data_IF_481407731982
#
_entry.id   IF_481407731982
#
_cell.length_a   1.000
_cell.length_b   1.000
_cell.length_c   1.000
_cell.angle_alpha   90.00
_cell.angle_beta   90.00
_cell.angle_gamma   90.00
#
_symmetry.space_group_name_H-M   'P 1'
#
loop_
_entity.id
_entity.type
_entity.pdbx_description
1 polymer ?
#
# COMPACT_ATOMS: atom_id res chain seq x y z
N UNK A 1 -19.87 18.87 -17.37
CA UNK A 1 -20.98 18.70 -16.49
C UNK A 1 -21.95 19.81 -16.52
N UNK A 2 -22.92 19.94 -15.97
CA UNK A 2 -23.35 21.11 -15.09
C UNK A 2 -23.29 20.82 -13.34
N UNK A 3 -23.42 21.80 -12.38
CA UNK A 3 -24.08 21.43 -11.49
C UNK A 3 -25.27 20.74 -11.00
N UNK A 4 -26.32 21.07 -11.56
CA UNK A 4 -27.23 20.25 -11.61
C UNK A 4 -27.33 18.97 -12.14
N UNK A 5 -26.87 18.39 -13.26
CA UNK A 5 -26.44 17.43 -13.76
C UNK A 5 -25.36 16.29 -12.98
N UNK A 6 -24.43 16.81 -11.92
CA UNK A 6 -23.78 16.21 -10.89
C UNK A 6 -24.62 15.85 -9.80
N UNK A 7 -25.01 16.95 -9.40
CA UNK A 7 -26.13 16.60 -7.80
C UNK A 7 -27.28 15.54 -8.35
N UNK A 8 -27.99 15.83 -9.31
CA UNK A 8 -28.85 14.72 -10.31
C UNK A 8 -28.48 13.72 -9.83
N UNK A 9 -27.09 12.91 -10.97
CA UNK A 9 -26.40 11.87 -10.87
C UNK A 9 -26.42 11.52 -9.64
N UNK A 10 -25.67 12.06 -8.49
CA UNK A 10 -25.16 12.14 -7.07
C UNK A 10 -26.67 11.43 -6.03
N UNK A 11 -27.83 12.44 -6.37
CA UNK A 11 -29.19 12.11 -5.83
C UNK A 11 -29.69 11.24 -6.33
N UNK A 12 -29.15 9.99 -7.63
CA UNK A 12 -30.03 9.07 -7.90
C UNK A 12 -29.04 8.20 -7.31
N UNK A 13 -27.71 7.94 -7.68
CA UNK A 13 -26.59 6.86 -7.22
C UNK A 13 -26.85 6.67 -5.87
N UNK A 14 -26.52 7.81 -5.04
CA UNK A 14 -26.90 7.80 -3.63
C UNK A 14 -28.03 6.38 -3.13
N UNK A 15 -29.19 7.40 -3.11
CA UNK A 15 -29.99 6.20 -2.73
C UNK A 15 -30.12 4.70 -3.58
N UNK A 16 -29.75 4.92 -5.13
CA UNK A 16 -29.79 3.53 -5.06
C UNK A 16 -28.31 2.58 -4.55
N UNK A 17 -27.20 3.35 -4.13
CA UNK A 17 -25.89 2.28 -3.65
C UNK A 17 -26.90 1.95 -2.22
N UNK A 18 -27.57 2.86 -1.88
CA UNK A 18 -27.77 2.71 -0.47
C UNK A 18 -28.98 1.35 -0.40
N UNK A 19 -29.95 1.22 -1.03
CA UNK A 19 -31.11 0.49 -1.56
C UNK A 19 -29.88 -1.10 -1.68
N UNK A 20 -29.10 -1.02 -2.33
CA UNK A 20 -28.38 -1.88 -2.95
C UNK A 20 -27.70 -2.61 -1.60
N UNK A 21 -27.31 -1.60 -0.87
CA UNK A 21 -26.33 -2.43 0.29
C UNK A 21 -27.92 -2.47 1.56
N UNK A 22 -28.42 -2.11 1.88
CA UNK A 22 -29.83 -2.55 2.63
C UNK A 22 -30.17 -3.52 2.50
N UNK A 23 -30.48 -4.29 1.25
CA UNK A 23 -30.76 -4.79 0.59
C UNK A 23 -29.89 -6.34 0.90
N UNK A 24 -28.59 -6.33 0.81
CA UNK A 24 -28.01 -7.27 0.98
C UNK A 24 -27.39 -7.06 2.06
N UNK A 25 -27.44 -6.29 3.70
CA UNK A 25 -27.19 -6.59 4.69
C UNK A 25 -28.66 -7.02 4.99
N UNK A 26 -29.66 -7.12 4.45
CA UNK A 26 -30.96 -7.89 5.35
C UNK A 26 -30.50 -9.59 4.67
N UNK A 27 -29.71 -10.03 3.82
CA UNK A 27 -29.44 -11.45 3.62
C UNK A 27 -28.29 -12.02 4.33
N UNK A 28 -27.95 -11.10 5.22
CA UNK A 28 -26.76 -11.61 6.00
C UNK A 28 -27.20 -12.76 7.03
N UNK A 29 -26.46 -13.64 7.26
CA UNK A 29 -26.15 -14.52 8.34
C UNK A 29 -26.29 -13.53 9.73
N UNK A 30 -26.78 -14.46 10.66
CA UNK A 30 -26.32 -13.91 12.02
C UNK A 30 -25.12 -13.69 12.11
N UNK A 31 -24.85 -12.88 13.80
CA UNK A 31 -23.24 -12.94 13.91
C UNK A 31 -23.02 -14.13 14.64
N UNK A 32 -22.07 -14.67 13.80
CA UNK A 32 -21.63 -16.41 14.27
C UNK A 32 -22.08 -17.43 13.47
N UNK A 33 -23.05 -17.09 12.49
CA UNK A 33 -23.65 -18.13 11.96
C UNK A 33 -23.40 -18.33 10.71
N UNK A 34 -21.95 -19.06 10.69
CA UNK A 34 -21.76 -18.95 9.02
C UNK A 34 -21.68 -20.58 8.27
N UNK A 35 -22.58 -20.35 7.37
CA UNK A 35 -23.00 -21.50 6.62
C UNK A 35 -21.95 -21.72 5.18
N UNK A 36 -21.06 -20.68 5.09
CA UNK A 36 -20.32 -21.26 3.58
C UNK A 36 -19.50 -22.02 3.61
N UNK A 37 -20.52 -22.72 2.51
CA UNK A 37 -19.19 -24.48 2.24
C UNK A 37 -17.57 -23.68 2.20
N UNK A 38 -17.65 -23.06 1.03
CA UNK A 38 -15.88 -22.40 0.74
C UNK A 38 -15.42 -22.16 2.24
N UNK A 39 -15.68 -21.81 2.87
CA UNK A 39 -14.21 -21.41 4.40
C UNK A 39 -14.65 -22.85 5.04
N UNK A 40 -15.55 -23.58 5.01
CA UNK A 40 -16.06 -24.78 5.76
C UNK A 40 -14.70 -25.90 5.35
N UNK A 41 -14.86 -25.88 3.58
CA UNK A 41 -13.90 -26.83 2.82
C UNK A 41 -12.32 -26.57 3.28
N UNK A 42 -12.40 -24.59 3.00
CA UNK A 42 -11.00 -24.25 3.39
C UNK A 42 -10.14 -24.54 4.59
N UNK A 43 -10.84 -24.41 5.61
CA UNK A 43 -10.77 -24.67 7.20
C UNK A 43 -10.57 -25.85 7.93
N UNK A 44 -10.53 -27.27 6.70
CA UNK A 44 -10.16 -28.48 6.72
C UNK A 44 -9.22 -28.76 5.98
N UNK A 45 -8.90 -28.31 4.67
CA UNK A 45 -7.79 -28.94 3.76
C UNK A 45 -6.70 -27.90 4.02
N UNK A 46 -6.68 -26.76 4.11
CA UNK A 46 -5.74 -25.61 4.13
C UNK A 46 -4.33 -26.05 4.85
N UNK A 47 -4.51 -26.16 6.44
CA UNK A 47 -3.93 -26.87 7.53
C UNK A 47 -3.14 -28.28 7.22
N UNK A 48 -3.40 -29.36 6.58
CA UNK A 48 -3.11 -30.47 6.37
C UNK A 48 -2.45 -30.18 5.19
N UNK A 49 -2.80 -29.46 3.98
CA UNK A 49 -1.91 -29.92 2.61
C UNK A 49 -0.84 -28.64 2.61
N UNK A 50 -1.51 -27.33 2.91
CA UNK A 50 -0.22 -26.08 3.06
C UNK A 50 0.38 -25.91 4.41
N UNK A 51 -0.18 -26.80 5.54
CA UNK A 51 0.83 -26.28 7.06
C UNK A 51 0.85 -24.67 6.72
N UNK A 52 0.06 -24.36 6.83
CA UNK A 52 -0.90 -22.96 7.17
C UNK A 52 -1.46 -23.12 8.27
N UNK A 53 -1.31 -21.94 9.33
CA UNK A 53 -1.99 -22.12 9.92
C UNK A 53 -3.00 -20.72 10.13
N UNK A 54 -2.43 -19.77 9.44
CA UNK A 54 -3.20 -17.94 8.91
C UNK A 54 -4.22 -18.85 7.99
N UNK A 55 -5.16 -19.16 7.44
CA UNK A 55 -5.89 -19.36 6.48
C UNK A 55 -6.31 -18.25 5.39
N UNK A 56 -6.27 -16.45 5.87
CA UNK A 56 -6.27 -15.82 5.52
C UNK A 56 -5.40 -15.57 4.16
N UNK A 57 -3.98 -15.60 4.51
CA UNK A 57 -2.77 -15.87 3.64
C UNK A 57 -2.76 -16.46 2.77
N UNK A 58 -2.64 -18.13 3.32
CA UNK A 58 -3.30 -19.38 2.51
C UNK A 58 -4.31 -18.82 1.60
N UNK A 59 -5.51 -18.00 2.11
CA UNK A 59 -6.31 -18.62 0.69
C UNK A 59 -5.85 -17.14 -0.46
N UNK A 60 -5.56 -16.38 0.29
CA UNK A 60 -4.86 -15.56 -0.78
C UNK A 60 -3.62 -15.78 -1.66
N UNK A 61 -2.76 -16.28 -1.38
CA UNK A 61 -1.75 -16.80 -1.89
C UNK A 61 -2.21 -18.48 -3.06
N UNK A 62 -2.77 -19.37 -2.27
CA UNK A 62 -3.16 -20.60 -3.43
C UNK A 62 -4.57 -20.32 -3.91
N UNK A 63 -5.66 -20.21 -3.49
CA UNK A 63 -6.72 -20.33 -3.44
C UNK A 63 -6.90 -19.27 -4.52
N UNK A 64 -6.67 -17.77 -4.15
CA UNK A 64 -7.05 -16.54 -4.81
C UNK A 64 -6.70 -15.65 -4.98
N UNK A 65 -4.83 -16.94 -5.36
CA UNK A 65 -3.65 -16.49 -5.55
C UNK A 65 -3.92 -14.45 -7.19
N UNK A 66 -5.28 -14.95 -8.02
CA UNK A 66 -5.15 -14.06 -8.82
C UNK A 66 -6.03 -12.74 -8.86
N UNK A 67 -6.70 -12.75 -7.87
CA UNK A 67 -7.09 -11.61 -6.84
C UNK A 67 -6.15 -10.89 -6.34
N UNK A 68 -4.92 -11.61 -5.59
CA UNK A 68 -4.13 -10.76 -5.10
C UNK A 68 -2.98 -10.28 -5.68
N UNK A 69 -2.92 -11.33 -7.33
CA UNK A 69 -1.75 -10.56 -8.12
C UNK A 69 -2.65 -9.20 -9.09
N UNK A 70 -3.71 -9.24 -8.94
CA UNK A 70 -4.73 -7.96 -9.44
C UNK A 70 -4.59 -7.09 -8.07
N UNK A 71 -4.29 -6.77 -7.07
CA UNK A 71 -3.77 -6.14 -6.17
C UNK A 71 -2.46 -5.94 -6.43
N UNK A 72 -1.54 -6.46 -6.63
CA UNK A 72 -0.46 -6.24 -6.46
C UNK A 72 -0.06 -5.31 -7.51
N UNK A 73 -0.75 -5.80 -9.10
CA UNK A 73 -0.80 -5.39 -10.20
C UNK A 73 -1.63 -3.61 -10.62
N UNK A 74 -2.41 -3.38 -9.72
CA UNK A 74 -3.14 -2.29 -9.12
C UNK A 74 -1.75 -1.63 -8.31
N UNK A 75 -1.70 -2.10 -7.65
CA UNK A 75 -0.34 -1.11 -6.75
C UNK A 75 0.60 -0.48 -7.36
N UNK A 76 1.31 -1.56 -8.37
CA UNK A 76 2.81 -1.39 -9.20
C UNK A 76 2.37 -0.37 -10.34
N UNK A 77 0.65 -0.37 -11.02
CA UNK A 77 0.44 0.20 -11.96
C UNK A 77 0.24 1.88 -11.49
N UNK A 78 -0.46 2.37 -10.00
CA UNK A 78 -0.67 2.94 -9.25
C UNK A 78 0.94 3.89 -9.15
N UNK A 79 1.59 3.07 -8.64
CA UNK A 79 3.08 3.38 -8.41
C UNK A 79 3.63 4.03 -9.73
N UNK A 80 4.01 3.56 -10.65
CA UNK A 80 4.35 3.73 -12.31
C UNK A 80 3.82 5.26 -12.62
N UNK A 81 2.26 5.12 -12.68
CA UNK A 81 1.57 6.07 -12.91
C UNK A 81 1.56 7.88 -11.90
N UNK A 82 2.19 7.60 -10.91
CA UNK A 82 2.37 8.28 -9.93
C UNK A 82 4.06 9.29 -10.05
N UNK A 83 5.04 7.85 -10.61
CA UNK A 83 6.00 8.54 -10.61
C UNK A 83 5.86 8.96 -12.24
N UNK A 84 5.74 8.46 -13.51
CA UNK A 84 5.32 9.50 -15.15
C UNK A 84 4.65 10.71 -14.50
N UNK A 85 3.54 10.82 -13.97
CA UNK A 85 2.93 12.09 -13.50
C UNK A 85 3.70 13.39 -12.80
N UNK A 86 4.50 12.49 -12.03
CA UNK A 86 5.46 13.51 -11.11
C UNK A 86 6.71 13.89 -12.04
N UNK A 87 7.28 12.96 -12.96
CA UNK A 87 8.15 13.23 -14.09
C UNK A 87 7.75 14.03 -15.01
N UNK A 88 6.28 14.29 -15.72
CA UNK A 88 6.22 15.42 -16.11
C UNK A 88 6.51 16.92 -15.51
N UNK A 89 5.67 16.99 -14.28
CA UNK A 89 5.77 18.70 -13.42
C UNK A 89 7.11 18.79 -13.14
N UNK A 90 7.94 17.41 -13.31
CA UNK A 90 9.50 17.88 -12.62
C UNK A 90 10.12 18.28 -14.02
N UNK A 91 9.90 18.33 -15.08
CA UNK A 91 10.56 19.09 -16.24
C UNK A 91 9.97 20.55 -16.52
N UNK A 92 8.76 20.79 -15.77
CA UNK A 92 8.27 22.50 -16.12
C UNK A 92 9.04 22.88 -14.85
N UNK A 93 9.35 22.09 -13.60
CA UNK A 93 10.07 23.19 -12.31
C UNK A 93 11.40 23.16 -12.78
N UNK A 94 12.15 22.16 -13.42
CA UNK A 94 13.81 22.37 -13.69
C UNK A 94 13.98 23.39 -14.69
N UNK A 95 13.16 23.87 -15.62
CA UNK A 95 13.15 24.89 -16.49
C UNK A 95 12.52 26.32 -15.38
N UNK A 96 12.65 26.34 -14.36
CA UNK A 96 12.22 27.45 -13.69
C UNK A 96 13.47 27.24 -12.26
N UNK A 97 13.63 25.98 -12.04
CA UNK A 97 14.49 26.28 -11.08
C UNK A 97 15.90 26.66 -11.38
N UNK A 98 16.03 26.70 -12.64
CA UNK A 98 17.64 27.01 -13.02
C UNK A 98 17.64 28.80 -12.93
N UNK A 99 16.60 29.18 -12.51
CA UNK A 99 16.61 30.88 -12.21
C UNK A 99 16.63 31.25 -10.68
N UNK A 100 16.68 30.70 -9.36
CA UNK A 100 16.54 30.72 -8.30
C UNK A 100 17.05 29.40 -7.40
N UNK A 101 18.16 29.07 -6.81
CA UNK A 101 18.03 27.68 -5.88
C UNK A 101 18.58 28.51 -4.76
N UNK A 102 17.34 28.74 -4.09
CA UNK A 102 17.14 28.72 -2.36
C UNK A 102 16.73 27.15 -2.32
N UNK A 103 17.98 26.50 -2.02
CA UNK A 103 17.91 24.95 -1.29
C UNK A 103 16.65 24.59 -0.64
N UNK A 104 15.84 24.12 -0.64
CA UNK A 104 14.73 23.90 0.29
C UNK A 104 14.92 22.78 0.64
N UNK A 105 15.89 23.14 2.08
CA UNK A 105 16.20 22.52 3.06
C UNK A 105 14.97 21.99 4.06
N UNK A 106 14.86 20.90 4.07
CA UNK A 106 13.32 20.56 4.24
C UNK A 106 14.12 20.90 6.57
N UNK A 107 13.34 21.62 6.48
CA UNK A 107 12.67 22.23 7.65
C UNK A 107 13.72 21.77 8.96
N UNK A 108 14.61 21.86 9.50
CA UNK A 108 15.64 20.64 10.16
C UNK A 108 14.50 20.09 11.10
N UNK A 109 14.49 18.55 11.22
CA UNK A 109 13.84 17.59 12.15
C UNK A 109 14.28 17.93 13.11
N UNK A 110 13.65 17.76 14.05
CA UNK A 110 13.95 18.06 15.92
C UNK A 110 15.42 17.07 16.14
N UNK A 111 16.25 17.19 16.56
CA UNK A 111 17.18 16.74 17.12
C UNK A 111 16.91 15.04 17.70
N UNK A 112 15.86 15.41 18.33
CA UNK A 112 14.86 14.04 18.88
C UNK A 112 13.92 13.35 17.98
N UNK A 113 13.39 14.07 16.91
CA UNK A 113 12.86 13.09 15.74
C UNK A 113 13.60 12.75 15.12
N UNK A 114 14.69 13.33 14.77
CA UNK A 114 16.12 12.31 14.10
C UNK A 114 16.44 11.36 14.49
N UNK A 115 16.91 11.29 15.73
CA UNK A 115 17.19 10.45 16.60
C UNK A 115 16.24 9.16 16.67
N UNK A 116 14.83 9.25 17.00
CA UNK A 116 13.71 8.65 16.76
C UNK A 116 13.53 7.42 15.50
N UNK A 117 13.62 8.26 13.87
CA UNK A 117 13.78 7.89 13.21
C UNK A 117 14.58 7.22 12.93
N UNK A 118 16.10 7.14 12.99
CA UNK A 118 17.34 6.48 12.80
C UNK A 118 16.88 5.19 13.21
N UNK A 119 16.55 5.46 15.13
CA UNK A 119 16.63 4.09 15.52
C UNK A 119 15.34 3.40 14.80
N UNK A 120 14.30 4.04 14.44
CA UNK A 120 13.08 3.21 14.69
C UNK A 120 13.84 2.12 12.92
N UNK A 121 14.42 3.14 12.42
CA UNK A 121 14.43 1.99 10.47
C UNK A 121 14.88 0.86 11.00
N UNK A 122 15.74 0.07 11.53
CA UNK A 122 16.31 -1.60 12.16
C UNK A 122 15.05 -1.97 12.44
N UNK A 123 14.70 -1.62 13.79
CA UNK A 123 13.18 -2.05 14.07
C UNK A 123 11.85 -2.18 13.14
N UNK A 124 11.86 -1.49 12.07
CA UNK A 124 10.83 -0.87 10.75
C UNK A 124 11.01 -2.40 9.74
N UNK A 125 12.81 -2.55 9.49
CA UNK A 125 13.05 -3.83 8.92
C UNK A 125 12.93 -5.24 9.51
N UNK A 126 13.56 -4.96 10.68
CA UNK A 126 13.17 -6.39 11.32
C UNK A 126 11.64 -7.01 11.47
N UNK A 127 10.76 -5.93 11.97
CA UNK A 127 9.51 -6.26 12.18
C UNK A 127 8.90 -6.46 10.56
N UNK A 128 9.06 -5.55 9.92
CA UNK A 128 8.95 -6.24 8.00
C UNK A 128 9.18 -7.29 7.88
N UNK A 129 10.47 -7.49 7.96
CA UNK A 129 10.44 -9.05 8.25
C UNK A 129 10.12 -10.33 8.76
N UNK A 130 9.86 -9.83 9.95
CA UNK A 130 9.16 -10.76 10.98
C UNK A 130 7.83 -11.29 10.37
N UNK A 131 6.66 -9.82 10.15
CA UNK A 131 5.29 -10.30 9.27
C UNK A 131 5.48 -11.12 7.90
N UNK A 132 6.81 -10.59 7.04
CA UNK A 132 6.74 -11.16 5.75
C UNK A 132 7.13 -13.02 6.45
N UNK A 133 8.19 -12.92 7.13
CA UNK A 133 8.42 -14.51 7.28
C UNK A 133 7.77 -15.64 8.11
N UNK A 134 6.81 -15.16 8.75
CA UNK A 134 5.68 -15.40 9.51
C UNK A 134 4.25 -15.70 9.06
N UNK A 135 4.09 -14.83 7.99
CA UNK A 135 2.91 -14.97 7.34
C UNK A 135 1.68 -16.25 6.97
N UNK A 136 2.90 -17.26 6.71
CA UNK A 136 1.73 -18.60 7.19
C UNK A 136 1.22 -18.99 8.60
N UNK A 137 1.72 -18.47 9.61
CA UNK A 137 1.44 -18.91 10.88
C UNK A 137 0.54 -17.61 11.43
N UNK A 138 0.87 -16.40 11.63
CA UNK A 138 0.76 -15.52 12.19
C UNK A 138 0.06 -14.92 11.51
N UNK A 139 -1.49 -13.52 11.91
CA UNK A 139 -1.79 -12.68 11.11
C UNK A 139 -0.46 -11.53 10.30
N UNK A 140 -0.79 -11.16 9.36
CA UNK A 140 0.53 -11.00 8.56
C UNK A 140 0.40 -11.13 6.99
N UNK A 141 1.56 -11.17 6.22
CA UNK A 141 2.17 -11.66 5.18
C UNK A 141 2.34 -10.44 4.31
N UNK A 142 2.70 -10.82 3.08
CA UNK A 142 3.81 -9.83 2.35
C UNK A 142 3.09 -8.61 2.15
N UNK A 143 1.87 -7.93 1.92
CA UNK A 143 1.35 -6.78 1.49
C UNK A 143 1.82 -6.15 2.99
N UNK A 144 1.34 -6.37 3.81
CA UNK A 144 1.42 -5.65 5.62
C UNK A 144 2.74 -5.53 5.72
N UNK A 145 3.88 -6.24 5.51
CA UNK A 145 5.40 -6.02 5.58
C UNK A 145 5.84 -5.48 5.13
N UNK A 146 5.29 -5.80 3.71
CA UNK A 146 5.88 -4.06 2.72
C UNK A 146 5.61 -2.52 2.90
N UNK A 147 4.30 -2.44 3.41
CA UNK A 147 3.86 -1.39 3.95
C UNK A 147 5.03 -0.91 5.22
N UNK A 148 5.13 -1.63 6.32
CA UNK A 148 5.96 -1.57 7.21
C UNK A 148 7.40 -1.16 6.46
N UNK A 149 8.16 -1.94 5.57
CA UNK A 149 9.06 -1.81 4.89
C UNK A 149 9.10 -0.25 4.60
N UNK A 150 8.08 -0.07 3.23
CA UNK A 150 8.24 1.13 2.88
C UNK A 150 8.09 2.43 3.97
N UNK A 151 7.89 2.08 5.20
CA UNK A 151 8.21 2.82 6.10
C UNK A 151 9.49 3.65 6.81
N UNK A 152 10.25 2.71 6.04
CA UNK A 152 11.88 3.05 6.24
C UNK A 152 12.55 4.43 5.54
N UNK A 153 12.39 4.41 4.44
CA UNK A 153 12.59 5.93 3.53
C UNK A 153 11.49 6.63 3.92
N UNK A 154 10.51 6.59 4.22
CA UNK A 154 9.51 7.69 4.96
C UNK A 154 10.59 8.10 6.66
N UNK A 155 10.92 7.19 6.83
CA UNK A 155 11.96 7.65 8.51
C UNK A 155 12.87 8.09 8.03
N UNK A 156 14.05 7.94 6.79
CA UNK A 156 14.96 8.61 6.79
C UNK A 156 14.41 10.07 5.98
N UNK A 157 13.45 9.89 5.34
CA UNK A 157 13.06 11.28 4.94
C UNK A 157 12.92 12.32 6.28
N UNK A 158 12.20 11.75 7.47
CA UNK A 158 11.64 12.40 8.57
C UNK A 158 12.71 12.66 9.41
N UNK A 159 14.13 12.32 9.10
CA UNK A 159 15.12 12.61 9.86
C UNK A 159 15.94 13.51 9.18
N UNK A 160 15.75 14.28 7.79
CA UNK A 160 16.04 15.03 6.96
C UNK A 160 17.71 14.33 6.31
N UNK A 161 17.44 13.53 6.00
CA UNK A 161 18.37 13.10 5.30
C UNK A 161 18.53 12.89 3.95
N UNK A 162 17.79 13.80 3.10
CA UNK A 162 17.21 13.34 1.84
C UNK A 162 18.53 13.06 0.88
N UNK A 163 19.62 13.36 1.32
CA UNK A 163 20.77 13.01 0.65
C UNK A 163 21.42 11.45 0.53
N UNK A 164 20.55 10.77 2.14
CA UNK A 164 20.49 9.28 2.22
C UNK A 164 20.01 8.35 1.39
N UNK A 165 18.54 9.30 1.40
CA UNK A 165 17.47 8.29 0.22
C UNK A 165 17.68 8.76 -1.08
N UNK A 166 18.74 9.64 -1.72
CA UNK A 166 19.26 9.41 -2.93
C UNK A 166 20.22 8.26 -2.68
N UNK A 167 20.72 7.71 -2.05
CA UNK A 167 21.50 6.39 -2.24
C UNK A 167 20.98 5.21 -1.83
N UNK A 168 19.85 5.31 -1.38
CA UNK A 168 18.85 4.10 -0.89
C UNK A 168 18.29 4.14 -1.66
N UNK A 169 17.74 5.07 -2.98
CA UNK A 169 16.87 4.76 -3.99
C UNK A 169 17.04 5.65 -5.02
N UNK A 170 18.86 5.38 -5.92
CA UNK A 170 19.33 6.12 -6.73
C UNK A 170 19.16 6.77 -7.73
N UNK A 171 19.48 7.85 -8.42
CA UNK A 171 19.18 8.21 -9.44
C UNK A 171 18.93 7.55 -10.38
N UNK A 172 20.15 6.30 -10.74
CA UNK A 172 20.71 5.61 -11.79
C UNK A 172 19.36 4.34 -11.60
N UNK A 173 18.95 4.61 -10.56
CA UNK A 173 18.15 3.15 -10.55
C UNK A 173 16.27 3.89 -11.18
N UNK A 174 15.92 5.19 -11.01
CA UNK A 174 14.88 5.09 -11.75
C UNK A 174 15.52 5.65 -13.17
N UNK A 175 16.55 6.42 -13.57
CA UNK A 175 16.47 6.27 -14.69
C UNK A 175 16.82 4.92 -15.68
N UNK A 176 17.32 3.73 -14.81
CA UNK A 176 17.01 2.83 -15.75
C UNK A 176 15.92 2.42 -15.88
N UNK A 177 14.62 2.45 -14.75
CA UNK A 177 13.15 2.44 -15.13
C UNK A 177 13.06 3.53 -15.99
N UNK A 178 13.79 4.61 -16.16
CA UNK A 178 13.16 5.35 -17.20
C UNK A 178 13.34 5.42 -18.98
N UNK A 179 14.51 4.26 -18.88
CA UNK A 179 14.81 3.57 -20.32
C UNK A 179 14.08 2.94 -21.01
N UNK A 180 13.37 1.70 -20.72
CA UNK A 180 12.12 0.74 -21.23
C UNK A 180 11.00 1.58 -21.22
#
# INVERSE_FOLDING_TARGET
MSRRVRLSLFALAGPGLLAVLVLGFRGLPAFGDYHGIYGLLLNKIELPERHATDIVTALNFDIRAFDTLGEEFILFASVVGVAVLLRHLRHEDERQRSAGIEDHRFAGASSALRVASLVMIPVLIALAWYVILHGALTPGGGFQGGIVLAAGPLAILLAGRYFALKRVAPEWALEASDSI
#
